data_IF_426630279369
#
_entry.id   IF_426630279369
#
_cell.length_a   1.000
_cell.length_b   1.000
_cell.length_c   1.000
_cell.angle_alpha   90.00
_cell.angle_beta   90.00
_cell.angle_gamma   90.00
#
_symmetry.space_group_name_H-M   'P 1'
#
loop_
_entity.id
_entity.type
_entity.pdbx_description
1 polymer ?
#
# COMPACT_ATOMS: atom_id res chain seq x y z
N UNK A 1 -9.76 -18.54 37.84
CA UNK A 1 -8.66 -17.45 38.30
C UNK A 1 -8.25 -16.75 36.99
N UNK A 2 -8.26 -15.26 36.48
CA UNK A 2 -7.42 -15.47 35.52
C UNK A 2 -6.12 -15.55 35.54
N UNK A 3 -5.97 -16.11 34.21
CA UNK A 3 -4.36 -16.03 33.70
C UNK A 3 -3.45 -15.00 34.18
N UNK A 4 -1.77 -14.90 34.51
CA UNK A 4 -1.07 -13.64 34.45
C UNK A 4 -1.11 -13.04 33.17
N UNK A 5 -1.45 -11.89 32.97
CA UNK A 5 -0.95 -10.80 31.79
C UNK A 5 0.53 -11.67 31.55
N UNK A 6 0.67 -12.06 30.42
CA UNK A 6 1.93 -12.17 29.65
C UNK A 6 2.44 -10.65 30.01
N UNK A 7 3.56 -10.45 30.23
CA UNK A 7 4.31 -8.87 29.71
C UNK A 7 4.59 -8.82 28.48
N UNK A 8 4.02 -8.78 27.52
CA UNK A 8 4.40 -8.46 26.13
C UNK A 8 5.59 -7.78 26.04
N UNK A 9 6.82 -8.80 25.98
CA UNK A 9 8.08 -8.56 25.46
C UNK A 9 8.11 -7.20 24.18
N UNK A 10 8.63 -6.15 24.68
CA UNK A 10 8.65 -5.08 23.18
C UNK A 10 10.17 -4.64 23.16
N UNK A 11 10.50 -5.23 21.51
CA UNK A 11 11.39 -5.27 20.85
C UNK A 11 12.03 -3.76 20.45
N UNK A 12 13.18 -3.19 20.64
CA UNK A 12 13.51 -1.87 20.46
C UNK A 12 14.76 -1.67 19.69
N UNK A 13 15.29 -0.60 19.08
CA UNK A 13 15.97 -0.54 18.74
C UNK A 13 16.46 0.91 19.10
N UNK A 14 17.93 0.79 19.82
CA UNK A 14 19.44 1.54 20.28
C UNK A 14 19.65 2.06 18.96
N UNK A 15 20.15 2.92 19.16
CA UNK A 15 21.59 3.88 18.29
C UNK A 15 21.90 4.72 19.15
N UNK A 16 23.36 5.40 18.76
CA UNK A 16 23.71 6.43 19.00
C UNK A 16 23.05 7.49 19.97
N UNK A 17 22.04 8.25 19.07
CA UNK A 17 21.34 9.54 19.65
C UNK A 17 20.07 9.24 19.91
N UNK A 18 19.61 8.01 20.12
CA UNK A 18 18.43 7.72 20.48
C UNK A 18 17.92 8.34 22.01
N UNK A 19 19.11 8.68 22.65
CA UNK A 19 18.60 9.98 23.91
C UNK A 19 18.20 10.81 23.97
N UNK A 20 19.04 11.74 23.14
CA UNK A 20 18.45 13.09 22.64
C UNK A 20 17.48 13.25 21.97
N UNK A 21 17.41 12.79 21.10
CA UNK A 21 15.74 12.90 20.34
C UNK A 21 14.77 13.07 20.77
N UNK A 22 13.99 11.71 22.28
CA UNK A 22 13.05 11.98 22.68
C UNK A 22 12.97 13.09 23.71
N UNK A 23 13.66 13.87 23.65
CA UNK A 23 13.69 15.13 24.58
C UNK A 23 13.46 16.36 23.60
N UNK A 24 13.16 16.19 22.14
CA UNK A 24 12.94 17.61 21.21
C UNK A 24 11.53 17.70 21.22
N UNK A 25 10.94 18.46 22.21
CA UNK A 25 9.76 19.30 22.15
C UNK A 25 9.72 20.04 21.07
N UNK A 26 9.14 19.70 20.09
CA UNK A 26 9.01 20.09 18.43
C UNK A 26 9.49 21.62 18.53
N UNK A 27 9.95 22.01 17.87
CA UNK A 27 10.74 23.56 16.98
C UNK A 27 9.52 23.57 16.80
N UNK A 28 8.70 24.77 17.61
CA UNK A 28 7.67 25.65 16.93
C UNK A 28 8.10 26.79 15.99
N UNK A 29 8.08 26.45 14.63
CA UNK A 29 8.39 27.94 13.91
C UNK A 29 7.23 28.20 13.86
N UNK A 30 6.67 29.57 13.53
CA UNK A 30 5.81 30.26 13.19
C UNK A 30 5.34 30.07 11.74
N UNK A 31 4.08 29.65 11.31
CA UNK A 31 3.59 29.64 10.37
C UNK A 31 2.81 30.73 9.52
N UNK A 32 2.31 31.04 8.32
CA UNK A 32 1.75 31.95 7.39
C UNK A 32 1.00 31.13 6.65
N UNK A 33 -0.73 31.66 6.98
CA UNK A 33 -1.46 30.98 6.10
C UNK A 33 -1.40 32.28 4.58
N UNK A 34 -0.80 31.39 3.30
CA UNK A 34 -0.95 32.66 2.51
C UNK A 34 -2.21 32.31 1.56
N UNK A 35 -2.58 31.28 1.30
CA UNK A 35 -4.11 31.29 0.81
C UNK A 35 -4.80 30.58 1.52
N UNK A 36 -5.75 30.99 1.86
CA UNK A 36 -7.29 30.57 2.89
C UNK A 36 -8.55 29.85 1.68
N UNK A 37 -8.72 28.78 2.18
CA UNK A 37 -10.06 28.14 1.68
C UNK A 37 -10.97 27.36 2.60
N UNK A 38 -12.12 26.79 2.36
CA UNK A 38 -13.20 26.24 3.11
C UNK A 38 -12.94 24.88 2.57
N UNK A 39 -12.66 24.02 2.14
CA UNK A 39 -12.96 22.45 1.52
C UNK A 39 -12.36 22.19 1.95
N UNK A 40 -11.21 22.70 3.55
CA UNK A 40 -10.44 21.41 4.53
C UNK A 40 -9.33 20.67 3.76
N UNK A 41 -8.91 20.95 2.62
CA UNK A 41 -7.39 20.77 2.40
C UNK A 41 -6.31 21.29 2.29
N UNK A 42 -5.65 20.98 2.65
CA UNK A 42 -4.42 21.57 3.08
C UNK A 42 -3.00 21.62 2.44
N UNK A 43 -1.96 22.07 1.87
CA UNK A 43 -1.09 22.27 1.38
C UNK A 43 -0.09 23.40 2.08
N UNK A 44 1.38 22.12 2.86
CA UNK A 44 2.15 22.85 3.75
C UNK A 44 3.28 22.98 3.10
N UNK A 45 3.71 24.04 3.06
CA UNK A 45 5.00 24.94 2.47
C UNK A 45 6.11 24.73 3.58
N UNK A 46 6.43 23.64 4.27
CA UNK A 46 7.31 23.63 6.04
C UNK A 46 8.07 22.63 6.10
N UNK A 47 9.05 22.75 7.11
CA UNK A 47 9.28 21.11 7.64
C UNK A 47 8.38 20.27 8.08
N UNK A 48 8.22 18.66 7.26
CA UNK A 48 7.03 17.96 8.07
C UNK A 48 6.09 18.16 9.78
N UNK A 49 7.89 17.90 10.27
CA UNK A 49 7.58 17.86 11.58
C UNK A 49 6.75 19.05 12.16
N UNK A 50 6.48 20.59 11.53
CA UNK A 50 6.52 21.69 12.04
C UNK A 50 4.87 21.80 11.39
N UNK A 51 4.86 20.53 10.44
CA UNK A 51 3.72 21.04 9.93
C UNK A 51 2.94 19.62 10.96
N UNK A 52 2.84 18.77 10.92
CA UNK A 52 2.43 17.94 12.17
C UNK A 52 2.31 18.50 13.09
N UNK A 53 2.50 18.70 14.01
CA UNK A 53 2.60 19.78 15.22
C UNK A 53 1.46 20.80 15.14
N UNK A 54 1.63 21.55 14.20
CA UNK A 54 0.55 22.56 13.48
C UNK A 54 -1.08 21.82 13.75
N UNK A 55 -0.97 20.79 12.78
CA UNK A 55 -2.19 20.40 12.56
C UNK A 55 -2.72 19.53 14.24
N UNK A 56 -1.77 18.93 15.25
CA UNK A 56 -2.41 18.83 16.33
C UNK A 56 -2.56 20.13 17.25
N UNK A 57 -2.27 20.89 17.14
CA UNK A 57 -2.45 22.58 17.50
C UNK A 57 -3.79 22.94 17.19
N UNK A 58 -4.19 22.48 16.03
CA UNK A 58 -5.30 23.18 15.34
C UNK A 58 -6.07 21.36 15.34
N UNK A 59 -6.28 20.77 16.54
CA UNK A 59 -7.51 19.77 16.57
C UNK A 59 -7.69 18.76 15.77
N UNK A 60 -6.55 18.26 14.93
CA UNK A 60 -6.47 17.18 13.88
C UNK A 60 -6.15 15.82 14.14
N UNK A 61 -5.68 15.76 15.84
CA UNK A 61 -5.60 14.84 16.16
C UNK A 61 -7.08 13.16 16.10
N UNK A 62 -6.24 12.35 15.50
CA UNK A 62 -7.16 11.36 15.23
C UNK A 62 -8.25 11.48 14.28
N UNK A 63 -7.84 12.23 13.35
CA UNK A 63 -8.69 12.23 12.42
C UNK A 63 -8.69 12.28 10.97
N UNK A 64 -7.36 11.58 10.62
CA UNK A 64 -6.66 11.49 9.40
C UNK A 64 -7.02 10.00 8.92
N UNK A 65 -7.54 9.87 8.06
CA UNK A 65 -7.80 7.83 8.01
C UNK A 65 -7.09 7.36 6.80
N UNK A 66 -6.16 8.19 6.49
CA UNK A 66 -5.03 7.51 5.53
C UNK A 66 -3.88 8.25 5.15
N UNK A 67 -2.52 7.62 5.54
CA UNK A 67 -1.31 7.89 6.18
C UNK A 67 -0.52 7.35 4.65
N UNK A 68 -0.05 8.55 3.92
CA UNK A 68 1.40 8.00 2.82
C UNK A 68 1.96 8.82 3.12
N UNK A 69 3.38 8.13 3.09
CA UNK A 69 4.63 8.70 3.06
C UNK A 69 5.93 7.95 2.23
N UNK A 70 6.82 8.37 1.73
CA UNK A 70 8.10 8.39 1.15
C UNK A 70 9.01 8.92 1.11
N UNK A 71 9.38 8.85 2.58
CA UNK A 71 10.58 9.53 2.98
C UNK A 71 11.89 9.33 2.20
N UNK A 72 12.73 10.61 2.50
CA UNK A 72 14.15 9.61 1.68
C UNK A 72 14.73 8.36 1.82
N UNK A 73 15.74 7.78 0.83
CA UNK A 73 15.32 6.58 1.18
C UNK A 73 17.09 6.46 1.83
N UNK A 74 18.18 7.25 2.10
CA UNK A 74 19.74 7.14 2.43
C UNK A 74 20.26 6.80 1.75
N UNK A 75 20.39 7.23 0.24
CA UNK A 75 21.15 7.10 -0.90
C UNK A 75 22.09 7.86 -1.13
N UNK A 76 22.05 9.18 -0.61
CA UNK A 76 22.89 10.20 -0.49
C UNK A 76 23.10 11.08 -1.85
N UNK A 77 21.58 11.15 -2.62
CA UNK A 77 21.32 11.28 -3.75
C UNK A 77 20.98 12.53 -4.03
N UNK A 78 21.02 13.56 -5.30
CA UNK A 78 20.74 14.86 -5.47
C UNK A 78 19.32 14.37 -6.76
N UNK A 79 17.79 14.67 -6.90
CA UNK A 79 17.11 14.71 -7.11
C UNK A 79 17.10 16.06 -7.65
N UNK A 80 16.03 15.90 -8.73
CA UNK A 80 15.33 17.72 -9.95
C UNK A 80 14.28 17.44 -9.96
N UNK A 81 14.05 18.18 -10.60
CA UNK A 81 12.15 18.37 -11.76
C UNK A 81 13.06 18.86 -13.18
N UNK A 82 13.17 18.22 -13.87
CA UNK A 82 13.57 18.28 -15.34
C UNK A 82 12.67 18.61 -16.34
N UNK A 83 12.55 20.12 -17.32
CA UNK A 83 11.26 19.99 -17.50
C UNK A 83 12.02 21.09 -18.97
N UNK A 84 12.31 21.09 -20.24
CA UNK A 84 12.18 21.38 -21.58
C UNK A 84 14.05 21.72 -21.67
N UNK A 85 14.83 20.96 -21.07
CA UNK A 85 15.91 21.84 -20.88
C UNK A 85 16.50 22.22 -19.27
N UNK A 86 15.83 22.12 -18.68
CA UNK A 86 15.77 23.31 -17.21
C UNK A 86 16.19 21.89 -15.94
N UNK A 87 17.12 22.15 -15.28
CA UNK A 87 16.93 20.79 -14.32
C UNK A 87 16.64 21.96 -12.81
N UNK A 88 15.47 22.08 -11.94
CA UNK A 88 15.34 22.20 -10.89
C UNK A 88 15.68 21.78 -9.94
N UNK A 89 16.41 22.24 -8.63
CA UNK A 89 17.15 21.34 -7.94
C UNK A 89 15.35 20.96 -6.62
N UNK A 90 15.30 19.44 -6.81
CA UNK A 90 14.14 19.44 -5.91
C UNK A 90 14.38 18.68 -4.54
N UNK A 91 15.00 18.06 -4.24
CA UNK A 91 15.80 17.78 -2.64
C UNK A 91 16.73 17.00 -2.88
N UNK A 92 17.92 16.92 -1.90
CA UNK A 92 19.25 16.27 -1.64
C UNK A 92 18.57 15.56 -0.46
N UNK A 93 19.13 13.81 -0.78
CA UNK A 93 19.18 13.12 0.38
C UNK A 93 20.45 12.55 0.86
N UNK A 94 20.24 13.09 2.12
CA UNK A 94 21.94 13.34 2.90
C UNK A 94 22.31 12.17 3.52
N UNK A 95 21.51 11.55 3.87
CA UNK A 95 21.54 10.49 4.76
C UNK A 95 22.40 9.23 4.06
N UNK A 96 23.50 9.22 2.66
CA UNK A 96 24.03 7.91 2.85
C UNK A 96 24.86 7.49 3.77
N UNK A 97 25.14 6.13 4.37
CA UNK A 97 25.63 5.90 5.13
C UNK A 97 25.62 6.11 6.48
N UNK A 98 24.37 6.92 7.11
CA UNK A 98 24.37 7.88 7.87
C UNK A 98 23.07 7.28 8.56
N UNK A 99 22.93 6.31 9.17
CA UNK A 99 21.36 5.30 9.05
C UNK A 99 21.16 6.25 10.61
N UNK A 100 21.67 6.22 11.57
CA UNK A 100 21.61 6.81 12.70
C UNK A 100 21.03 8.19 12.71
N UNK A 101 21.36 9.25 11.47
CA UNK A 101 21.21 10.47 11.44
C UNK A 101 19.70 10.01 10.88
N UNK A 102 19.40 9.28 9.76
CA UNK A 102 17.85 9.09 9.49
C UNK A 102 16.79 8.71 10.39
N UNK A 103 17.28 7.72 11.15
CA UNK A 103 16.38 7.52 12.12
C UNK A 103 16.25 8.54 13.35
N UNK A 104 17.52 9.42 13.44
CA UNK A 104 16.85 10.64 14.38
C UNK A 104 15.87 11.63 13.50
N UNK A 105 15.65 11.52 11.99
CA UNK A 105 15.18 12.32 11.29
C UNK A 105 13.94 11.65 11.20
N UNK A 106 13.50 10.13 10.91
CA UNK A 106 12.19 9.31 10.50
C UNK A 106 11.32 9.24 11.80
N UNK A 107 11.90 8.96 13.09
CA UNK A 107 11.67 8.23 14.23
C UNK A 107 9.95 9.61 15.07
N UNK A 108 10.71 10.67 15.40
CA UNK A 108 9.64 11.72 15.80
C UNK A 108 8.42 11.83 14.62
N UNK A 109 8.89 11.86 13.51
CA UNK A 109 7.31 12.19 12.54
C UNK A 109 6.51 11.38 12.50
N UNK A 110 6.76 9.84 12.60
CA UNK A 110 6.61 8.62 12.77
C UNK A 110 5.35 8.69 13.59
N UNK A 111 6.14 9.28 14.85
CA UNK A 111 5.23 9.18 16.16
C UNK A 111 4.27 10.22 16.21
N UNK A 112 4.42 11.28 15.59
CA UNK A 112 3.47 12.44 15.75
C UNK A 112 2.70 12.06 14.83
N UNK A 113 2.68 11.86 13.33
CA UNK A 113 1.85 11.07 12.52
C UNK A 113 1.09 10.36 13.34
N UNK A 114 1.56 9.48 14.39
CA UNK A 114 0.81 8.19 14.91
C UNK A 114 -0.28 8.99 15.61
N UNK A 115 -0.52 10.43 16.17
CA UNK A 115 -1.37 10.74 17.05
C UNK A 115 -2.63 11.42 16.05
N UNK A 116 -2.39 11.40 14.85
CA UNK A 116 -3.06 12.74 13.95
C UNK A 116 -4.16 11.32 13.04
N UNK A 117 -3.79 9.89 13.52
CA UNK A 117 -4.67 9.19 12.49
C UNK A 117 -5.63 8.10 13.02
N UNK A 118 -6.66 8.53 12.53
CA UNK A 118 -8.35 7.81 13.51
C UNK A 118 -8.19 6.68 13.65
N UNK A 119 -8.98 6.26 14.62
CA UNK A 119 -9.00 5.15 15.34
C UNK A 119 -9.55 3.78 14.19
N UNK A 120 -10.00 4.18 12.96
CA UNK A 120 -9.77 2.58 11.99
C UNK A 120 -9.18 3.64 10.45
N UNK A 121 -8.18 4.35 10.90
CA UNK A 121 -7.30 4.89 9.58
C UNK A 121 -5.99 4.05 9.63
N UNK A 122 -4.84 4.34 8.49
CA UNK A 122 -3.90 3.30 8.39
C UNK A 122 -2.50 4.14 7.95
N UNK A 123 -1.57 4.17 7.77
CA UNK A 123 -0.35 4.56 7.07
C UNK A 123 0.54 3.50 6.59
N UNK A 124 1.13 3.67 5.83
CA UNK A 124 1.74 2.95 4.26
C UNK A 124 2.93 3.79 4.28
N UNK A 125 4.18 3.34 4.51
CA UNK A 125 5.40 3.75 4.51
C UNK A 125 5.96 3.04 3.33
N UNK A 126 6.76 3.99 2.19
CA UNK A 126 7.41 3.52 1.63
C UNK A 126 8.62 3.69 1.36
N UNK A 127 9.42 2.60 1.34
CA UNK A 127 11.11 2.30 1.49
C UNK A 127 11.64 1.47 0.75
N UNK A 128 12.97 1.65 -0.03
CA UNK A 128 13.63 0.43 -0.51
C UNK A 128 14.46 -0.10 0.72
N UNK A 129 15.44 -1.27 0.41
CA UNK A 129 15.73 -1.83 1.04
C UNK A 129 16.86 -1.35 2.34
N UNK A 130 17.24 -0.24 1.78
CA UNK A 130 18.20 0.14 3.09
C UNK A 130 17.83 1.01 4.38
N UNK A 131 16.55 0.86 4.41
CA UNK A 131 15.94 1.51 5.59
C UNK A 131 15.17 0.86 5.98
N UNK A 132 14.52 0.05 4.95
CA UNK A 132 12.83 -0.71 5.44
C UNK A 132 13.27 -1.63 6.82
N UNK A 133 14.42 -2.34 7.06
CA UNK A 133 13.98 -3.32 8.18
C UNK A 133 14.14 -2.49 9.17
N UNK A 134 15.40 -1.33 9.78
CA UNK A 134 14.97 -0.23 10.55
C UNK A 134 13.92 0.49 10.60
N UNK A 135 13.14 0.48 9.72
CA UNK A 135 11.96 2.04 10.11
C UNK A 135 10.75 0.63 10.34
N UNK A 136 11.48 -0.81 9.78
CA UNK A 136 9.94 -1.74 10.15
C UNK A 136 9.92 -1.86 11.81
N UNK A 137 11.64 -2.02 12.88
CA UNK A 137 11.64 -2.09 14.12
C UNK A 137 10.40 -0.78 15.29
N UNK A 138 11.35 0.85 14.32
CA UNK A 138 10.84 1.75 14.78
C UNK A 138 9.36 1.75 14.58
N UNK A 139 8.57 1.37 13.45
CA UNK A 139 7.33 0.98 13.38
C UNK A 139 6.27 0.21 14.35
N UNK A 140 7.03 -1.20 15.10
CA UNK A 140 6.70 -1.81 15.74
C UNK A 140 6.78 -1.09 17.13
N UNK A 141 7.64 -0.24 17.71
CA UNK A 141 7.70 0.50 18.64
C UNK A 141 6.58 1.33 18.82
N UNK A 142 6.27 2.21 17.65
CA UNK A 142 5.45 3.28 17.53
C UNK A 142 3.77 2.84 17.93
N UNK A 143 3.80 2.38 16.45
CA UNK A 143 2.37 1.30 16.18
C UNK A 143 1.94 0.33 16.91
N UNK A 144 2.52 -0.52 17.09
CA UNK A 144 2.57 -1.83 17.72
C UNK A 144 2.98 -2.78 16.91
N UNK A 145 3.08 -3.92 17.14
CA UNK A 145 3.49 -5.20 16.61
C UNK A 145 2.63 -6.02 15.72
N UNK A 146 1.22 -6.06 16.69
CA UNK A 146 -0.01 -6.56 16.33
C UNK A 146 -1.05 -5.69 15.53
N UNK A 147 -0.37 -3.99 15.17
CA UNK A 147 -1.32 -3.36 14.37
C UNK A 147 -0.45 -3.36 13.02
N UNK A 148 0.70 -4.63 12.69
CA UNK A 148 0.88 -4.57 11.19
C UNK A 148 0.68 -5.39 10.52
N UNK A 149 0.13 -5.12 9.21
CA UNK A 149 -0.68 -5.41 8.34
C UNK A 149 -0.05 -6.73 7.25
N UNK A 150 1.05 -5.58 6.53
CA UNK A 150 1.68 -6.30 5.41
C UNK A 150 2.96 -5.26 5.02
N UNK A 151 4.03 -6.13 4.64
CA UNK A 151 4.02 -5.36 4.09
C UNK A 151 3.90 -5.75 2.25
N UNK A 152 3.86 -5.26 1.46
CA UNK A 152 3.71 -5.03 0.02
C UNK A 152 5.05 -4.79 -0.54
N UNK A 153 5.38 -5.66 -2.02
CA UNK A 153 6.09 -5.90 -2.43
C UNK A 153 5.96 -4.97 -3.88
N UNK A 154 6.85 -3.74 -4.11
CA UNK A 154 6.13 -3.15 -5.60
C UNK A 154 7.56 -3.61 -6.39
N UNK A 155 7.24 -3.78 -7.54
CA UNK A 155 8.26 -3.62 -9.04
C UNK A 155 8.73 -2.15 -8.76
N UNK A 156 9.83 -1.94 -9.49
CA UNK A 156 10.47 -0.56 -8.85
C UNK A 156 10.68 0.12 -10.26
N UNK A 157 10.03 -0.59 -11.19
CA UNK A 157 10.03 0.07 -13.09
C UNK A 157 10.97 -0.24 -13.74
N UNK A 158 10.83 -0.08 -15.42
CA UNK A 158 11.77 -0.59 -15.93
C UNK A 158 12.98 0.24 -16.07
N UNK A 159 14.25 -0.12 -15.45
CA UNK A 159 15.44 0.69 -15.59
C UNK A 159 16.51 -0.07 -16.33
N UNK A 160 17.42 -0.04 -17.18
CA UNK A 160 18.10 -0.51 -18.00
C UNK A 160 18.93 -1.37 -16.59
N UNK A 161 19.10 -2.80 -17.48
CA UNK A 161 19.70 -3.29 -15.86
C UNK A 161 21.12 -3.62 -16.92
N UNK A 162 21.80 -2.07 -16.31
CA UNK A 162 23.21 -2.16 -16.64
C UNK A 162 24.42 -3.53 -16.41
N UNK A 163 23.86 -4.31 -15.30
CA UNK A 163 24.89 -4.75 -14.81
C UNK A 163 25.19 -6.47 -16.10
N UNK A 164 24.46 -6.44 -17.63
CA UNK A 164 24.86 -6.87 -18.75
C UNK A 164 26.02 -6.94 -18.99
N UNK A 165 26.40 -5.79 -18.72
CA UNK A 165 28.01 -4.45 -19.21
C UNK A 165 29.37 -5.64 -18.43
N UNK A 166 29.07 -5.81 -17.07
CA UNK A 166 30.42 -6.75 -16.18
C UNK A 166 30.12 -8.04 -16.20
N UNK A 167 31.16 -8.55 -16.39
CA UNK A 167 31.97 -9.95 -16.58
C UNK A 167 31.24 -11.03 -15.40
N UNK A 168 31.40 -9.88 -14.59
CA UNK A 168 30.83 -10.60 -12.68
C UNK A 168 30.19 -9.38 -12.33
N UNK A 169 29.36 -10.32 -11.27
CA UNK A 169 28.11 -8.97 -10.00
C UNK A 169 28.74 -9.60 -8.72
N UNK A 170 28.86 -8.70 -7.78
CA UNK A 170 28.93 -9.11 -6.26
C UNK A 170 27.34 -9.15 -6.01
N UNK A 171 26.40 -8.60 -6.68
CA UNK A 171 25.03 -9.05 -5.87
C UNK A 171 23.82 -8.43 -7.42
N UNK A 172 22.43 -9.11 -6.89
CA UNK A 172 21.69 -8.92 -7.76
C UNK A 172 20.95 -7.69 -7.91
N UNK A 173 20.64 -7.56 -9.27
CA UNK A 173 19.95 -6.25 -9.18
C UNK A 173 18.25 -6.00 -8.47
N UNK A 174 18.61 -4.83 -7.87
CA UNK A 174 17.49 -4.49 -6.86
C UNK A 174 16.25 -4.28 -7.81
N UNK A 175 15.24 -4.91 -8.00
CA UNK A 175 14.17 -4.67 -8.51
C UNK A 175 12.51 -4.23 -7.62
N UNK A 176 12.79 -4.40 -6.44
CA UNK A 176 11.60 -3.75 -6.10
C UNK A 176 11.61 -2.80 -4.82
N UNK A 177 10.82 -2.01 -4.26
CA UNK A 177 10.22 -1.02 -3.77
C UNK A 177 9.26 -2.04 -2.26
N UNK A 178 9.19 -1.43 -1.12
CA UNK A 178 8.27 -2.58 -0.34
C UNK A 178 7.58 -1.04 0.43
N UNK A 179 6.46 -1.28 0.78
CA UNK A 179 5.53 -0.56 1.23
C UNK A 179 4.93 -1.74 2.74
N UNK A 180 5.41 -0.46 3.74
CA UNK A 180 4.92 -1.05 5.12
C UNK A 180 3.44 -0.34 5.69
N UNK A 181 2.70 -1.21 5.68
CA UNK A 181 1.36 -1.16 6.09
C UNK A 181 0.91 -1.54 7.54
N UNK A 182 0.70 0.01 7.98
CA UNK A 182 -0.03 -0.25 9.57
C UNK A 182 -1.13 0.30 9.89
N UNK A 183 -2.07 -0.54 10.57
CA UNK A 183 -3.37 0.31 10.78
C UNK A 183 -3.32 0.71 12.37
N UNK A 184 -4.05 1.86 12.89
CA UNK A 184 -4.41 2.44 14.19
C UNK A 184 -3.93 1.32 15.23
N UNK A 185 -5.19 0.45 14.93
CA UNK A 185 -6.12 -0.42 16.10
C UNK A 185 -5.72 -1.93 15.59
N UNK A 186 -5.46 -2.91 16.14
CA UNK A 186 -5.41 -4.43 15.63
C UNK A 186 -7.14 -4.94 15.23
N UNK A 187 -8.42 -4.38 15.54
CA UNK A 187 -9.50 -4.44 15.87
C UNK A 187 -9.85 -3.59 14.41
N UNK A 188 -9.02 -3.16 13.62
CA UNK A 188 -9.22 -2.48 12.01
C UNK A 188 -9.59 -3.84 11.07
N UNK A 189 -10.93 -3.45 10.59
CA UNK A 189 -11.39 -4.24 9.49
C UNK A 189 -11.23 -3.80 7.76
N UNK A 190 -10.74 -4.39 7.29
CA UNK A 190 -10.83 -3.86 5.70
C UNK A 190 -11.55 -4.87 4.96
N UNK A 191 -12.31 -4.02 3.75
CA UNK A 191 -13.19 -5.25 2.76
C UNK A 191 -12.06 -5.55 2.15
N UNK A 192 -12.14 -6.92 1.14
CA UNK A 192 -10.92 -7.48 0.22
C UNK A 192 -11.05 -6.33 -0.42
N UNK A 193 -9.60 -6.14 -0.71
CA UNK A 193 -9.12 -5.01 -1.60
C UNK A 193 -9.30 -6.12 -3.14
N UNK A 194 -10.23 -5.31 -4.34
CA UNK A 194 -10.01 -6.22 -5.33
C UNK A 194 -9.29 -5.77 -6.12
N UNK A 195 -8.59 -6.31 -7.53
CA UNK A 195 -7.84 -6.12 -8.35
C UNK A 195 -8.83 -6.73 -9.42
N UNK A 196 -8.75 -6.09 -10.97
CA UNK A 196 -9.27 -6.43 -12.05
C UNK A 196 -8.22 -7.70 -12.61
N UNK A 197 -9.10 -8.66 -12.75
CA UNK A 197 -7.80 -9.72 -13.23
C UNK A 197 -8.24 -10.98 -13.63
N UNK A 198 -8.72 -10.69 -15.48
CA UNK A 198 -9.27 -11.80 -15.94
C UNK A 198 -8.87 -13.23 -16.00
N UNK A 199 -9.64 -13.83 -15.31
CA UNK A 199 -9.20 -15.45 -15.11
C UNK A 199 -10.39 -16.03 -16.01
N UNK A 200 -10.06 -17.01 -17.04
CA UNK A 200 -11.07 -17.99 -17.69
C UNK A 200 -11.14 -18.68 -16.89
N UNK A 201 -12.68 -19.26 -17.54
CA UNK A 201 -13.59 -20.49 -16.67
C UNK A 201 -12.26 -21.45 -17.14
N UNK A 202 -12.30 -22.39 -16.30
CA UNK A 202 -11.64 -24.06 -16.13
C UNK A 202 -11.89 -24.95 -15.54
N UNK A 203 -12.14 -26.27 -15.40
CA UNK A 203 -12.30 -27.61 -15.08
C UNK A 203 -10.43 -28.14 -14.10
N UNK A 204 -11.21 -28.51 -12.64
CA UNK A 204 -10.11 -28.66 -11.86
C UNK A 204 -10.59 -30.38 -11.60
N UNK A 205 -9.52 -30.55 -10.81
CA UNK A 205 -9.52 -32.43 -10.35
C UNK A 205 -10.35 -32.06 -8.99
N UNK A 206 -11.37 -33.05 -8.71
CA UNK A 206 -12.06 -32.99 -7.64
C UNK A 206 -11.65 -33.58 -6.38
N UNK A 207 -10.85 -34.49 -6.59
CA UNK A 207 -9.63 -34.98 -5.39
C UNK A 207 -8.82 -34.10 -4.57
N UNK A 208 -9.04 -34.26 -3.21
CA UNK A 208 -7.78 -33.53 -2.97
C UNK A 208 -6.72 -34.81 -1.78
N UNK A 209 -5.47 -34.89 -1.34
CA UNK A 209 -5.16 -35.38 -0.81
C UNK A 209 -4.86 -35.17 0.83
N UNK A 210 -5.90 -33.96 1.36
CA UNK A 210 -6.38 -33.87 2.51
C UNK A 210 -7.41 -34.92 2.84
N UNK A 211 -6.83 -35.26 4.60
CA UNK A 211 -7.46 -36.56 5.30
C UNK A 211 -8.65 -36.18 5.90
N UNK A 212 -9.91 -36.03 5.42
CA UNK A 212 -10.81 -36.23 5.91
C UNK A 212 -11.99 -37.25 5.99
N UNK A 213 -11.90 -38.35 6.95
CA UNK A 213 -12.86 -39.55 6.65
C UNK A 213 -14.09 -39.11 6.03
N UNK A 214 -14.95 -38.37 6.34
CA UNK A 214 -16.31 -37.87 6.49
C UNK A 214 -16.25 -36.91 4.80
N UNK A 215 -15.71 -37.02 4.37
CA UNK A 215 -15.74 -36.43 2.82
C UNK A 215 -14.99 -37.31 1.78
N UNK A 216 -15.22 -38.80 2.24
CA UNK A 216 -14.85 -39.17 1.34
C UNK A 216 -16.14 -40.35 1.21
N UNK A 217 -16.95 -40.32 0.02
CA UNK A 217 -18.31 -40.93 -0.43
C UNK A 217 -17.98 -41.47 -1.26
N UNK A 218 -19.07 -41.94 -2.07
CA UNK A 218 -19.06 -42.32 -3.47
C UNK A 218 -19.65 -41.93 -4.44
N UNK A 219 -18.71 -41.19 -5.45
CA UNK A 219 -19.67 -40.62 -6.78
C UNK A 219 -18.80 -40.98 -8.06
N UNK A 220 -19.72 -41.33 -8.89
CA UNK A 220 -19.42 -42.17 -10.48
C UNK A 220 -18.91 -43.73 -9.87
N UNK A 221 -19.41 -44.41 -8.93
CA UNK A 221 -19.23 -45.56 -8.82
C UNK A 221 -17.60 -45.82 -8.15
N UNK A 222 -17.00 -44.65 -7.98
CA UNK A 222 -15.48 -44.63 -6.99
C UNK A 222 -15.48 -43.78 -5.69
N UNK A 223 -15.27 -44.35 -4.40
CA UNK A 223 -14.64 -43.91 -3.22
C UNK A 223 -13.32 -43.62 -2.84
N UNK A 224 -12.94 -42.58 -2.62
CA UNK A 224 -11.57 -42.00 -2.18
C UNK A 224 -11.12 -43.26 -1.51
N UNK A 225 -9.85 -44.29 -1.18
CA UNK A 225 -9.40 -45.10 -0.52
C UNK A 225 -8.44 -44.01 0.88
N UNK A 226 -7.44 -43.03 0.04
CA UNK A 226 -7.26 -41.88 0.35
C UNK A 226 -7.23 -40.58 -0.05
N UNK A 227 -7.17 -39.51 0.53
CA UNK A 227 -7.70 -37.95 0.38
C UNK A 227 -8.85 -38.21 0.57
N UNK A 228 -9.98 -37.07 0.19
CA UNK A 228 -11.20 -36.83 0.03
C UNK A 228 -11.33 -35.93 -1.40
N UNK A 229 -12.95 -35.68 -1.06
CA UNK A 229 -13.61 -35.08 -1.91
C UNK A 229 -13.46 -33.55 -1.71
N UNK A 230 -13.32 -32.81 -2.08
CA UNK A 230 -13.35 -31.12 -1.90
C UNK A 230 -14.60 -30.43 -1.59
N UNK A 231 -15.69 -31.26 -1.89
CA UNK A 231 -17.06 -30.89 -1.22
C UNK A 231 -18.27 -31.46 -0.59
N UNK A 232 -18.71 -31.52 0.25
CA UNK A 232 -19.79 -32.37 0.89
C UNK A 232 -20.93 -33.38 -0.45
N UNK A 233 -21.14 -34.68 0.26
CA UNK A 233 -21.59 -35.01 -0.29
C UNK A 233 -23.24 -34.31 -1.41
N UNK A 234 -23.97 -33.61 -0.18
CA UNK A 234 -25.16 -33.29 -0.69
C UNK A 234 -24.84 -32.34 -1.76
N UNK A 235 -23.62 -31.08 -1.66
CA UNK A 235 -23.14 -30.17 -3.21
C UNK A 235 -22.46 -30.53 -4.10
N UNK A 236 -21.84 -31.73 -3.48
CA UNK A 236 -21.33 -32.62 -5.02
C UNK A 236 -22.61 -33.28 -6.21
N UNK A 237 -23.16 -33.80 -5.23
CA UNK A 237 -24.59 -34.50 -6.00
C UNK A 237 -25.37 -33.46 -6.83
N UNK A 238 -25.64 -32.46 -6.62
CA UNK A 238 -26.24 -31.35 -6.67
C UNK A 238 -25.74 -30.25 -8.01
N UNK A 239 -24.74 -30.70 -7.71
CA UNK A 239 -23.56 -30.10 -8.76
C UNK A 239 -23.20 -30.81 -10.29
N UNK A 240 -23.31 -32.20 -9.63
CA UNK A 240 -23.51 -33.11 -10.85
C UNK A 240 -24.74 -33.10 -11.70
N UNK A 241 -25.61 -32.88 -10.95
CA UNK A 241 -27.35 -32.97 -11.29
C UNK A 241 -27.64 -31.33 -11.99
N UNK A 242 -26.56 -30.44 -11.72
CA UNK A 242 -26.98 -28.93 -12.60
C UNK A 242 -26.08 -29.82 -13.79
N UNK A 243 -24.68 -30.50 -13.57
CA UNK A 243 -24.12 -30.72 -15.18
C UNK A 243 -24.80 -31.44 -16.30
N UNK A 244 -25.83 -32.71 -15.59
CA UNK A 244 -26.40 -32.91 -16.08
C UNK A 244 -27.80 -32.34 -17.03
N UNK A 245 -28.38 -31.48 -16.09
CA UNK A 245 -29.56 -30.61 -16.41
C UNK A 245 -28.48 -29.64 -17.92
N UNK A 246 -27.69 -29.05 -17.61
CA UNK A 246 -26.86 -28.34 -18.79
C UNK A 246 -26.39 -29.40 -20.10
N UNK A 247 -25.99 -30.42 -19.28
CA UNK A 247 -25.94 -31.37 -21.47
C UNK A 247 -27.03 -31.77 -22.05
N UNK A 248 -28.32 -31.81 -21.19
CA UNK A 248 -28.80 -32.76 -21.78
C UNK A 248 -30.30 -31.90 -22.42
N UNK A 249 -30.12 -30.04 -22.12
CA UNK A 249 -31.05 -29.33 -22.08
C UNK A 249 -30.31 -27.95 -23.14
N UNK A 250 -28.99 -27.60 -22.78
CA UNK A 250 -28.37 -26.51 -22.71
C UNK A 250 -27.07 -26.48 -23.53
N UNK A 251 -26.80 -28.07 -23.91
CA UNK A 251 -25.11 -28.18 -24.64
C UNK A 251 -24.77 -27.89 -25.77
N UNK A 252 -26.29 -26.70 -26.14
CA UNK A 252 -26.04 -25.94 -27.30
C UNK A 252 -25.50 -24.27 -26.96
N UNK A 253 -25.37 -24.08 -26.05
CA UNK A 253 -24.99 -22.65 -25.55
C UNK A 253 -23.27 -23.32 -24.66
N UNK A 254 -22.34 -22.00 -24.86
CA UNK A 254 -21.43 -22.45 -23.38
C UNK A 254 -21.56 -22.30 -22.38
N UNK A 255 -21.13 -23.15 -21.54
CA UNK A 255 -21.18 -23.47 -20.32
C UNK A 255 -21.05 -22.14 -19.60
N UNK A 256 -20.06 -21.37 -19.65
CA UNK A 256 -20.35 -19.94 -19.00
C UNK A 256 -21.02 -19.22 -19.60
N UNK A 257 -21.65 -19.09 -20.56
CA UNK A 257 -22.86 -18.36 -21.00
C UNK A 257 -23.81 -18.78 -20.38
N UNK A 258 -24.29 -20.53 -20.03
CA UNK A 258 -25.47 -21.26 -19.51
C UNK A 258 -25.23 -20.41 -17.64
N UNK A 259 -24.53 -20.49 -17.05
CA UNK A 259 -23.98 -20.11 -15.80
C UNK A 259 -24.41 -18.87 -15.50
N UNK A 260 -24.33 -17.75 -16.76
CA UNK A 260 -24.28 -16.23 -16.58
C UNK A 260 -26.12 -15.72 -16.56
N UNK A 261 -26.60 -17.10 -17.09
CA UNK A 261 -27.88 -16.76 -17.25
C UNK A 261 -28.61 -17.18 -16.06
N UNK A 262 -28.21 -18.20 -15.51
CA UNK A 262 -28.97 -18.98 -14.15
C UNK A 262 -27.98 -18.26 -12.74
N UNK A 263 -27.90 -16.71 -13.19
CA UNK A 263 -27.59 -16.13 -11.79
C UNK A 263 -26.42 -15.97 -11.25
N UNK A 264 -25.54 -16.63 -11.95
CA UNK A 264 -24.00 -17.33 -11.62
C UNK A 264 -23.99 -18.09 -10.35
N UNK A 265 -25.11 -18.50 -9.69
CA UNK A 265 -24.46 -19.50 -8.18
C UNK A 265 -24.51 -21.01 -8.85
N UNK A 266 -24.53 -21.38 -10.37
CA UNK A 266 -24.60 -23.17 -10.00
C UNK A 266 -22.96 -23.41 -10.61
N UNK A 267 -23.09 -24.42 -9.63
CA UNK A 267 -22.21 -25.38 -9.22
C UNK A 267 -21.69 -26.51 -10.55
N UNK A 268 -20.89 -26.81 -11.16
CA UNK A 268 -20.79 -28.14 -11.62
C UNK A 268 -19.78 -29.24 -11.72
N UNK A 269 -20.41 -30.81 -11.49
CA UNK A 269 -19.54 -31.62 -11.58
C UNK A 269 -19.75 -32.82 -12.92
N UNK A 270 -18.24 -33.11 -13.18
CA UNK A 270 -18.08 -34.03 -14.55
C UNK A 270 -17.16 -35.22 -14.53
N UNK A 271 -17.79 -36.31 -14.78
CA UNK A 271 -16.77 -37.40 -15.36
C UNK A 271 -16.18 -37.57 -15.97
N UNK A 272 -15.19 -37.33 -17.01
CA UNK A 272 -14.81 -37.66 -18.41
C UNK A 272 -13.97 -39.37 -18.40
N UNK A 273 -14.19 -40.13 -19.11
CA UNK A 273 -13.76 -41.79 -19.34
C UNK A 273 -11.96 -41.10 -19.29
N UNK A 274 -11.01 -40.19 -19.89
CA UNK A 274 -10.02 -40.30 -19.74
C UNK A 274 -9.39 -39.67 -17.77
N UNK A 275 -10.16 -39.62 -17.22
CA UNK A 275 -9.46 -38.95 -16.44
C UNK A 275 -9.46 -40.28 -15.02
N UNK A 276 -8.95 -40.04 -13.90
CA UNK A 276 -9.10 -41.06 -13.26
C UNK A 276 -10.30 -40.50 -12.35
N UNK A 277 -10.75 -39.67 -11.32
CA UNK A 277 -11.24 -38.66 -10.58
C UNK A 277 -11.82 -37.31 -11.64
N UNK A 278 -13.02 -37.22 -10.60
CA UNK A 278 -14.17 -35.88 -11.35
C UNK A 278 -13.52 -35.01 -11.06
N UNK A 279 -14.48 -34.15 -11.95
CA UNK A 279 -13.45 -32.62 -12.35
C UNK A 279 -14.77 -31.83 -11.61
N UNK A 280 -14.52 -30.53 -10.79
CA UNK A 280 -15.30 -29.35 -11.22
C UNK A 280 -15.26 -28.09 -11.70
N UNK A 281 -15.64 -27.42 -12.32
CA UNK A 281 -16.00 -26.26 -13.01
C UNK A 281 -15.54 -25.31 -12.01
N UNK A 282 -14.94 -24.30 -12.44
CA UNK A 282 -14.55 -22.78 -11.49
C UNK A 282 -14.98 -21.92 -12.78
N UNK A 283 -15.37 -21.11 -12.24
CA UNK A 283 -16.70 -20.40 -13.18
C UNK A 283 -15.06 -18.96 -13.46
N UNK A 284 -15.40 -18.18 -14.56
CA UNK A 284 -14.61 -16.98 -14.71
C UNK A 284 -14.64 -16.04 -13.72
N UNK A 285 -13.60 -15.41 -13.42
CA UNK A 285 -13.51 -14.40 -12.70
C UNK A 285 -12.89 -13.04 -13.46
N UNK A 286 -13.89 -11.96 -12.94
CA UNK A 286 -12.98 -10.89 -13.57
C UNK A 286 -12.18 -9.58 -12.74
N UNK A 287 -12.64 -10.32 -11.18
CA UNK A 287 -11.69 -9.63 -9.78
C UNK A 287 -10.93 -10.78 -9.47
N UNK A 288 -9.87 -10.54 -8.62
CA UNK A 288 -8.85 -11.13 -8.11
C UNK A 288 -9.00 -10.57 -6.32
N UNK A 289 -9.00 -11.32 -5.66
CA UNK A 289 -8.54 -10.66 -4.01
C UNK A 289 -6.71 -10.18 -4.38
N UNK A 290 -6.62 -9.33 -3.85
CA UNK A 290 -5.16 -8.57 -4.27
C UNK A 290 -4.71 -8.88 -3.04
N UNK A 291 -3.20 -9.41 -3.28
CA UNK A 291 -2.14 -9.90 -2.45
C UNK A 291 -1.18 -8.94 -2.21
N UNK A 292 -0.39 -9.25 -1.33
CA UNK A 292 1.07 -8.25 -1.09
C UNK A 292 1.95 -8.14 -2.04
N UNK A 293 1.95 -8.97 -3.55
CA UNK A 293 3.09 -8.82 -3.97
C UNK A 293 2.67 -8.16 -5.83
N UNK A 294 2.55 -7.29 -5.74
CA UNK A 294 2.55 -5.89 -6.64
C UNK A 294 3.39 -5.47 -7.80
N UNK A 295 3.30 -7.03 -8.93
CA UNK A 295 4.14 -6.65 -9.74
C UNK A 295 3.40 -6.13 -11.04
N UNK A 296 2.33 -6.05 -11.01
CA UNK A 296 1.65 -5.31 -12.21
C UNK A 296 1.75 -3.48 -11.79
N UNK A 297 1.93 -3.33 -11.10
CA UNK A 297 2.31 -1.81 -11.00
C UNK A 297 3.49 -1.65 -10.80
N UNK A 298 3.99 -0.29 -11.35
CA UNK A 298 5.45 0.19 -11.07
C UNK A 298 5.27 1.33 -10.12
N UNK A 299 5.90 1.66 -8.91
CA UNK A 299 6.73 2.02 -8.04
C UNK A 299 6.67 3.84 -8.44
N UNK A 300 7.25 3.81 -9.46
CA UNK A 300 7.68 5.50 -10.08
C UNK A 300 6.87 5.61 -11.33
N UNK A 301 6.85 6.83 -11.86
CA UNK A 301 6.48 8.10 -13.08
C UNK A 301 7.75 8.70 -13.52
N UNK A 302 7.62 8.87 -14.84
CA UNK A 302 7.89 10.15 -15.03
C UNK A 302 7.25 11.35 -15.96
N UNK A 303 6.26 11.20 -15.22
CA UNK A 303 5.06 12.04 -16.48
C UNK A 303 5.28 13.86 -15.99
N UNK A 304 5.19 13.58 -15.19
CA UNK A 304 5.87 15.34 -14.56
C UNK A 304 7.21 16.04 -14.71
N UNK A 305 8.51 14.91 -14.97
CA UNK A 305 9.89 15.26 -15.04
C UNK A 305 10.56 15.29 -13.53
N UNK A 306 9.82 14.68 -12.25
CA UNK A 306 10.10 15.11 -11.21
C UNK A 306 10.86 13.38 -10.84
N UNK A 307 11.62 13.94 -10.63
CA UNK A 307 12.57 12.31 -10.71
C UNK A 307 12.43 11.14 -9.71
N UNK A 308 11.61 11.38 -8.55
CA UNK A 308 11.27 10.75 -7.48
C UNK A 308 9.37 10.59 -7.90
N UNK A 309 8.95 10.62 -8.79
CA UNK A 309 7.22 11.08 -8.99
C UNK A 309 6.98 9.11 -8.24
N UNK A 310 6.30 9.15 -7.54
CA UNK A 310 5.44 8.07 -7.75
C UNK A 310 3.71 7.51 -8.69
N UNK A 311 3.68 6.47 -9.39
CA UNK A 311 2.76 6.19 -10.30
C UNK A 311 1.39 6.53 -9.58
N UNK A 312 0.60 7.27 -10.63
CA UNK A 312 -0.37 7.22 -9.70
C UNK A 312 -1.17 5.92 -9.71
N UNK A 313 -1.12 5.11 -10.23
CA UNK A 313 -2.13 3.43 -10.31
C UNK A 313 -1.51 3.05 -8.99
N UNK A 314 -0.19 3.37 -8.39
CA UNK A 314 0.14 2.94 -7.25
C UNK A 314 -1.03 3.61 -6.11
N UNK A 315 -0.95 4.78 -6.00
CA UNK A 315 -1.50 5.50 -5.23
C UNK A 315 -3.41 5.39 -5.21
N UNK A 316 -3.62 5.31 -6.36
CA UNK A 316 -5.14 5.00 -6.78
C UNK A 316 -5.27 3.59 -6.14
N UNK A 317 -4.72 2.46 -6.09
CA UNK A 317 -4.72 1.07 -5.55
C UNK A 317 -4.64 1.41 -4.11
N UNK A 318 -4.07 2.04 -3.68
CA UNK A 318 -3.59 2.33 -2.07
C UNK A 318 -5.15 3.31 -1.28
N UNK A 319 -5.37 4.28 -1.79
CA UNK A 319 -6.26 5.57 -1.75
C UNK A 319 -7.63 4.77 -1.99
N UNK A 320 -7.97 3.94 -2.81
CA UNK A 320 -9.48 3.49 -3.51
C UNK A 320 -9.74 2.25 -2.92
N UNK A 321 -8.11 1.35 -2.46
CA UNK A 321 -8.53 0.58 -1.50
C UNK A 321 -8.75 0.24 -0.06
N UNK A 322 -8.19 1.66 0.55
CA UNK A 322 -7.97 1.40 2.26
C UNK A 322 -8.73 3.03 3.01
N UNK A 323 -9.17 3.60 1.61
CA UNK A 323 -9.99 4.88 2.41
C UNK A 323 -11.62 4.67 1.75
N UNK A 324 -12.17 6.01 1.93
CA UNK A 324 -13.64 6.06 1.46
C UNK A 324 -13.80 7.58 1.23
N UNK A 325 -15.20 7.55 0.30
CA UNK A 325 -15.26 8.97 -0.27
C UNK A 325 -15.14 10.11 0.62
N UNK A 326 -14.85 11.25 0.85
CA UNK A 326 -14.34 12.12 2.01
C UNK A 326 -13.52 11.65 2.89
N UNK A 327 -12.72 10.41 3.21
CA UNK A 327 -11.73 10.18 3.79
C UNK A 327 -10.91 11.26 3.75
N UNK A 328 -9.69 11.32 5.27
CA UNK A 328 -8.74 12.57 5.05
C UNK A 328 -7.61 11.67 4.71
N UNK A 329 -6.90 12.26 3.35
CA UNK A 329 -5.48 11.52 3.33
C UNK A 329 -4.15 12.26 3.73
N UNK A 330 -3.41 11.98 4.28
CA UNK A 330 -2.36 12.63 4.19
C UNK A 330 -1.31 12.13 3.90
N UNK A 331 -0.31 13.23 3.39
CA UNK A 331 1.33 13.20 3.08
C UNK A 331 2.30 14.10 3.26
N UNK A 332 3.15 13.56 4.00
CA UNK A 332 4.07 14.44 4.57
C UNK A 332 5.77 14.71 3.87
N UNK A 333 5.38 13.81 3.19
CA UNK A 333 6.60 13.69 1.93
C UNK A 333 6.03 13.68 0.77
N UNK A 334 5.38 14.81 0.30
CA UNK A 334 4.10 14.67 -0.86
C UNK A 334 4.93 15.16 -2.53
N UNK A 335 6.39 15.47 -2.59
CA UNK A 335 7.27 15.24 -3.24
C UNK A 335 6.39 16.12 -4.69
N UNK A 336 6.06 15.59 -5.98
CA UNK A 336 5.44 15.95 -7.01
C UNK A 336 3.71 16.01 -6.52
N UNK A 337 3.29 15.96 -5.55
CA UNK A 337 1.68 15.63 -5.21
C UNK A 337 0.78 14.80 -5.36
N UNK A 338 1.40 13.42 -6.36
CA UNK A 338 1.00 12.71 -6.72
C UNK A 338 -0.28 11.64 -6.03
N UNK A 339 0.23 11.74 -4.61
CA UNK A 339 -1.10 11.44 -3.20
C UNK A 339 -2.24 11.93 -3.59
N UNK A 340 -1.72 13.84 -3.14
CA UNK A 340 -2.95 14.51 -3.57
C UNK A 340 -4.24 14.69 -4.63
N UNK A 341 -3.23 14.37 -5.69
CA UNK A 341 -4.08 14.33 -7.11
C UNK A 341 -4.79 13.39 -6.56
N UNK A 342 -4.13 12.10 -6.75
CA UNK A 342 -5.13 11.28 -6.69
C UNK A 342 -6.16 11.19 -5.49
N UNK A 343 -5.86 11.37 -4.41
CA UNK A 343 -7.10 11.95 -2.98
C UNK A 343 -8.18 12.32 -3.87
N UNK A 344 -7.79 13.72 -4.94
CA UNK A 344 -9.11 14.67 -5.21
C UNK A 344 -9.76 14.06 -5.99
N UNK A 345 -9.25 13.72 -6.97
CA UNK A 345 -9.74 12.83 -8.31
C UNK A 345 -10.75 11.32 -7.54
N UNK A 346 -10.34 10.79 -6.52
CA UNK A 346 -10.82 10.06 -6.03
C UNK A 346 -12.21 10.44 -4.77
N UNK A 347 -12.37 11.67 -4.78
CA UNK A 347 -13.44 12.63 -3.91
C UNK A 347 -12.90 12.25 -2.35
N UNK A 348 -11.68 12.07 -2.05
CA UNK A 348 -10.77 12.55 -0.52
C UNK A 348 -11.05 13.71 -0.44
N UNK A 349 -10.93 14.20 0.98
CA UNK A 349 -9.87 15.63 1.39
C UNK A 349 -8.65 14.89 1.66
N UNK A 350 -7.89 16.24 1.38
CA UNK A 350 -6.04 15.78 1.67
C UNK A 350 -5.39 16.80 2.44
N UNK A 351 -4.34 16.41 3.03
CA UNK A 351 -3.62 17.36 3.57
C UNK A 351 -1.91 17.08 3.07
N UNK A 352 -1.53 17.88 2.56
CA UNK A 352 0.05 17.46 1.96
C UNK A 352 1.02 18.35 2.72
N UNK A 353 2.62 17.77 2.77
CA UNK A 353 3.56 18.63 2.82
C UNK A 353 5.00 18.10 2.01
N UNK A 354 5.73 19.28 1.94
CA UNK A 354 7.20 19.22 1.30
C UNK A 354 7.89 20.33 1.68
N UNK A 355 9.11 20.34 2.37
CA UNK A 355 10.14 21.07 2.34
C UNK A 355 10.79 22.43 1.19
N UNK A 356 10.47 21.28 0.19
CA UNK A 356 11.01 21.79 -1.29
C UNK A 356 9.88 23.00 -2.09
N UNK A 357 10.18 23.95 -2.01
CA UNK A 357 10.01 25.32 -3.18
C UNK A 357 9.31 24.34 -4.47
N UNK A 358 10.49 23.95 -5.21
CA UNK A 358 10.11 22.81 -6.52
C UNK A 358 8.86 21.98 -6.07
N UNK A 359 8.83 20.96 -5.03
CA UNK A 359 7.62 20.17 -4.91
C UNK A 359 6.72 21.03 -4.99
N UNK A 360 6.52 22.00 -4.38
CA UNK A 360 5.59 22.86 -4.09
C UNK A 360 4.95 22.89 -5.12
N UNK A 361 5.35 23.88 -5.98
CA UNK A 361 5.35 24.87 -6.98
C UNK A 361 4.46 23.33 -7.91
N UNK A 362 5.20 22.42 -7.90
CA UNK A 362 4.80 21.40 -9.16
C UNK A 362 3.46 20.87 -8.46
N UNK A 363 3.28 20.90 -6.81
CA UNK A 363 1.79 20.07 -6.60
C UNK A 363 0.67 21.37 -7.07
N UNK A 364 1.03 22.56 -6.28
CA UNK A 364 0.06 23.72 -6.86
C UNK A 364 -0.63 23.62 -8.28
N UNK A 365 0.11 23.64 -9.00
CA UNK A 365 0.25 23.67 -10.59
C UNK A 365 -1.03 22.12 -11.03
N UNK A 366 -0.59 21.01 -10.47
CA UNK A 366 -1.33 20.02 -10.74
C UNK A 366 -2.78 19.90 -10.11
N UNK A 367 -2.88 20.94 -8.87
CA UNK A 367 -3.93 21.43 -8.60
C UNK A 367 -4.72 22.46 -8.18
N UNK A 368 -4.37 23.20 -9.22
CA UNK A 368 -4.80 24.51 -9.58
C UNK A 368 -6.07 24.93 -9.63
N UNK A 369 -6.81 23.64 -10.30
CA UNK A 369 -8.43 23.55 -10.44
C UNK A 369 -9.08 23.11 -8.96
N UNK A 370 -8.32 22.83 -7.74
CA UNK A 370 -8.90 22.72 -6.76
C UNK A 370 -9.04 23.43 -5.64
N UNK A 371 -9.81 23.99 -4.58
CA UNK A 371 -9.94 24.63 -3.28
C UNK A 371 -8.77 23.99 -2.54
N UNK A 372 -8.06 24.83 -1.60
CA UNK A 372 -7.12 24.15 -0.86
C UNK A 372 -6.59 25.57 0.22
N UNK A 373 -6.38 25.61 1.23
CA UNK A 373 -5.57 26.40 1.57
C UNK A 373 -4.12 26.24 1.92
N UNK A 374 -3.17 27.47 1.09
CA UNK A 374 -1.61 26.55 1.24
C UNK A 374 -1.19 27.89 2.73
N UNK A 375 -0.45 26.58 3.32
CA UNK A 375 0.24 27.57 5.04
C UNK A 375 1.65 26.84 4.58
N UNK A 376 2.56 27.96 4.99
CA UNK A 376 3.72 28.25 4.66
C UNK A 376 4.64 28.73 5.96
N UNK A 377 5.45 27.74 6.71
CA UNK A 377 6.56 27.78 7.67
C UNK A 377 7.35 28.67 7.41
N UNK A 378 7.53 29.64 8.45
CA UNK A 378 8.45 31.20 8.16
C UNK A 378 9.98 31.13 7.87
N UNK A 379 10.65 30.04 8.29
CA UNK A 379 11.81 29.70 7.94
C UNK A 379 12.03 27.38 8.02
N UNK A 380 12.38 27.39 7.15
CA UNK A 380 12.48 26.12 6.45
C UNK A 380 13.37 25.63 7.25
N UNK A 381 14.13 25.47 8.17
CA UNK A 381 15.73 25.91 8.97
C UNK A 381 15.73 24.13 9.34
N UNK A 382 15.12 22.97 8.57
CA UNK A 382 15.69 21.46 9.21
C UNK A 382 16.64 21.44 8.34
N UNK A 383 17.59 20.63 9.26
CA UNK A 383 18.58 20.08 9.06
C UNK A 383 18.69 19.17 7.76
N UNK A 384 17.65 19.08 7.45
CA UNK A 384 16.97 17.71 6.37
C UNK A 384 16.14 18.17 5.15
N UNK A 385 15.86 19.47 5.23
CA UNK A 385 15.10 20.32 4.27
C UNK A 385 16.16 20.67 3.35
N UNK A 386 16.75 19.72 2.22
CA UNK A 386 17.90 20.29 1.19
C UNK A 386 17.64 21.37 0.37
N UNK A 387 17.75 22.79 1.26
CA UNK A 387 17.62 23.39 -0.28
C UNK A 387 19.06 23.99 -0.18
N UNK A 388 19.77 24.64 -1.31
CA UNK A 388 20.74 25.06 -1.72
C UNK A 388 22.03 25.49 -0.47
N UNK A 389 22.73 25.12 0.35
CA UNK A 389 23.86 25.54 1.47
C UNK A 389 24.08 26.77 0.23
N UNK A 390 24.12 28.15 0.74
CA UNK A 390 24.69 29.66 0.17
C UNK A 390 26.19 29.52 0.16
#
# INVERSE_FOLDING_TARGET
>A
MPSPLQKKSKVKLCWASDNEYKKTNGIKEPIRILKNSTSGNLLFHSDNLTSVNYLIENGFEHKIDLVYIDPPFGRGEKYYHRMKNVENPAFEDVFRGKIHEYLDMIYPRLEVIQKLISARGSIFVHLDWHLLHYVKVIMDEIFGYENFRNEIIIKRGRRKNLLYQFKSIDRMHVANDSILWYSKSAGTKFHHPLVKNKRNSKWMGFWSNVNRPTMRYELFGFVPERGQWKWSKARALLAIENYKVYVGKFADIPLEEYWRRTSQNMEFIRKRPSVKYPEYWIPPKTHVILDNIWTDIEAYSYSTGYDTEKHEQLLERIIGQFSRARDLVADFFCGSGTTLVVAQRLGRNWIGCDCSSTAIQLTERRLERSDFSLIKGLKPRGKYCGGPVS
#
